data_IF_890555570433
#
_entry.id   IF_890555570433
#
_cell.length_a   1.000
_cell.length_b   1.000
_cell.length_c   1.000
_cell.angle_alpha   90.00
_cell.angle_beta   90.00
_cell.angle_gamma   90.00
#
_symmetry.space_group_name_H-M   'P 1'
#
loop_
_entity.id
_entity.type
_entity.pdbx_description
1 polymer ?
#
# COMPACT_ATOMS: atom_id res chain seq x y z
N UNK A 1 20.20 -4.84 -5.88
CA UNK A 1 18.94 -5.63 -6.28
C UNK A 1 17.89 -4.35 -6.83
N UNK A 2 17.19 -4.76 -7.65
CA UNK A 2 15.99 -3.82 -8.60
C UNK A 2 15.14 -3.70 -7.19
N UNK A 3 14.87 -2.14 -7.37
CA UNK A 3 13.62 -1.61 -7.14
C UNK A 3 12.23 -2.54 -7.22
N UNK A 4 11.43 -2.68 -5.96
CA UNK A 4 10.48 -3.47 -6.33
C UNK A 4 9.23 -3.57 -5.54
N UNK A 5 9.43 -3.35 -4.03
CA UNK A 5 8.61 -3.32 -3.27
C UNK A 5 7.47 -2.26 -3.62
N UNK A 6 8.04 -0.77 -3.75
CA UNK A 6 7.05 0.32 -4.18
C UNK A 6 6.68 -0.22 -5.26
N UNK A 7 7.21 -0.63 -6.63
CA UNK A 7 6.23 -0.93 -7.47
C UNK A 7 5.36 -1.38 -7.37
N UNK A 8 5.31 -3.16 -6.98
CA UNK A 8 3.99 -4.08 -5.89
C UNK A 8 2.75 -3.23 -5.29
N UNK A 9 3.24 -2.24 -4.30
CA UNK A 9 2.39 -1.21 -3.46
C UNK A 9 1.35 -0.70 -4.45
N UNK A 10 2.07 0.05 -5.34
CA UNK A 10 1.41 1.00 -6.46
C UNK A 10 0.81 0.22 -7.22
N UNK A 11 1.03 -1.18 -7.49
CA UNK A 11 0.29 -2.13 -8.23
C UNK A 11 -0.92 -2.89 -7.49
N UNK A 12 -0.40 -2.66 -6.21
CA UNK A 12 -1.66 -3.53 -5.53
C UNK A 12 -3.11 -2.08 -5.63
N UNK A 13 -2.41 -0.84 -5.21
CA UNK A 13 -3.35 0.53 -5.49
C UNK A 13 -3.82 0.90 -6.07
N UNK A 14 -3.60 0.24 -7.90
CA UNK A 14 -3.73 0.46 -9.20
C UNK A 14 -4.79 -0.56 -9.39
N UNK A 15 -4.88 -1.94 -8.79
CA UNK A 15 -5.96 -3.00 -8.65
C UNK A 15 -6.91 -2.60 -7.66
N UNK A 16 -6.64 -1.91 -6.36
CA UNK A 16 -7.77 -1.31 -5.58
C UNK A 16 -8.27 -0.13 -5.83
N UNK A 17 -8.49 0.48 -7.06
CA UNK A 17 -8.64 1.46 -7.92
C UNK A 17 -9.70 1.38 -8.68
N UNK A 18 -9.10 0.60 -9.69
CA UNK A 18 -9.70 -0.31 -10.84
C UNK A 18 -10.98 -0.90 -10.53
N UNK A 19 -10.95 -1.71 -9.35
CA UNK A 19 -11.87 -2.76 -8.33
C UNK A 19 -12.83 -1.67 -7.99
N UNK A 20 -12.48 -0.70 -7.52
CA UNK A 20 -13.45 0.63 -6.80
C UNK A 20 -14.33 1.02 -8.24
N UNK A 21 -13.36 1.26 -9.32
CA UNK A 21 -14.16 2.32 -10.33
C UNK A 21 -15.24 1.41 -11.32
N UNK A 22 -14.44 -0.06 -11.49
CA UNK A 22 -15.48 -0.64 -12.24
C UNK A 22 -16.72 -1.62 -11.78
N UNK A 23 -16.32 -1.90 -10.00
CA UNK A 23 -17.11 -2.58 -9.16
C UNK A 23 -18.27 -1.93 -9.16
N UNK A 24 -18.31 -0.59 -8.66
CA UNK A 24 -19.10 0.84 -8.49
C UNK A 24 -19.49 1.34 -9.61
N UNK A 25 -19.43 1.06 -10.45
CA UNK A 25 -19.78 2.15 -12.05
C UNK A 25 -21.23 2.75 -11.70
N UNK A 26 -22.38 2.30 -10.75
CA UNK A 26 -23.60 2.78 -10.91
C UNK A 26 -23.58 4.26 -9.46
N UNK A 27 -22.91 3.61 -8.69
CA UNK A 27 -22.54 4.81 -7.32
C UNK A 27 -21.72 5.46 -7.72
N UNK A 28 -21.12 5.91 -9.04
CA UNK A 28 -20.24 6.59 -9.06
C UNK A 28 -20.78 7.65 -10.53
N UNK A 29 -21.56 7.11 -11.45
CA UNK A 29 -22.82 7.73 -12.24
C UNK A 29 -23.65 8.57 -11.28
N UNK A 30 -24.17 8.04 -10.30
CA UNK A 30 -24.90 9.09 -9.11
C UNK A 30 -24.33 10.17 -8.65
N UNK A 31 -23.42 10.02 -8.61
CA UNK A 31 -22.31 10.68 -7.64
C UNK A 31 -21.89 11.81 -8.76
N UNK A 32 -21.67 11.72 -10.25
CA UNK A 32 -21.72 12.55 -11.12
C UNK A 32 -22.97 13.39 -11.39
N UNK A 33 -23.78 12.77 -11.38
CA UNK A 33 -25.22 12.71 -11.48
C UNK A 33 -25.65 14.18 -10.62
N UNK A 34 -25.08 14.32 -9.72
CA UNK A 34 -25.75 14.75 -8.54
C UNK A 34 -24.79 16.16 -7.72
N UNK A 35 -23.24 15.79 -8.47
CA UNK A 35 -22.15 16.57 -8.32
C UNK A 35 -21.42 15.76 -7.10
N UNK A 36 -19.90 16.38 -7.06
CA UNK A 36 -19.53 15.67 -5.83
C UNK A 36 -19.15 16.72 -5.39
N UNK A 37 -19.61 17.60 -4.25
CA UNK A 37 -19.87 17.78 -3.29
C UNK A 37 -20.81 17.52 -2.06
N UNK A 38 -20.20 17.01 -1.29
CA UNK A 38 -21.01 16.41 -0.34
C UNK A 38 -21.88 15.03 -0.77
N UNK A 39 -21.39 14.26 -1.37
CA UNK A 39 -22.18 13.27 -2.43
C UNK A 39 -21.90 12.53 -1.71
N UNK A 40 -21.01 11.79 -0.28
CA UNK A 40 -20.67 10.91 0.29
C UNK A 40 -21.31 11.19 1.61
N UNK A 41 -22.41 10.98 2.46
CA UNK A 41 -22.83 11.42 3.49
C UNK A 41 -23.79 10.34 4.51
N UNK A 42 -23.00 9.23 4.56
CA UNK A 42 -23.62 8.11 5.65
C UNK A 42 -24.14 7.36 5.35
N UNK A 43 -23.75 6.94 3.92
CA UNK A 43 -24.77 6.23 3.11
C UNK A 43 -23.65 5.14 2.76
N UNK A 44 -23.22 3.99 3.75
CA UNK A 44 -22.52 2.75 3.32
C UNK A 44 -22.47 2.34 1.93
N UNK A 45 -23.18 2.27 0.97
CA UNK A 45 -23.07 2.10 -0.26
C UNK A 45 -22.68 3.02 -1.26
N UNK A 46 -21.90 4.37 -1.24
CA UNK A 46 -21.79 5.38 -1.36
C UNK A 46 -19.90 5.47 -0.50
N UNK A 47 -20.40 5.01 0.56
CA UNK A 47 -18.62 5.01 1.09
C UNK A 47 -17.39 3.63 0.90
N UNK A 48 -18.26 2.75 0.11
CA UNK A 48 -17.50 1.87 -0.05
C UNK A 48 -17.08 2.08 -1.39
N UNK A 49 -16.96 2.64 -2.61
CA UNK A 49 -16.29 3.08 -3.93
C UNK A 49 -15.38 4.62 -3.62
N UNK A 50 -15.71 5.21 -2.23
CA UNK A 50 -14.91 6.04 -1.95
C UNK A 50 -13.62 5.38 -1.31
N UNK A 51 -13.48 4.97 -0.34
CA UNK A 51 -12.11 3.89 0.11
C UNK A 51 -11.77 3.06 -0.48
N UNK A 52 -12.08 2.36 -1.58
CA UNK A 52 -11.93 1.86 -2.54
C UNK A 52 -10.47 2.64 -3.34
N UNK A 53 -11.32 4.28 -4.16
CA UNK A 53 -10.84 4.61 -4.66
C UNK A 53 -9.80 5.60 -3.89
N UNK A 54 -10.00 6.07 -2.62
CA UNK A 54 -8.69 6.91 -2.18
C UNK A 54 -7.83 6.02 -1.47
N UNK A 55 -7.93 5.16 -0.68
CA UNK A 55 -6.63 4.25 -0.10
C UNK A 55 -6.11 3.35 -1.97
N UNK A 56 -7.13 3.30 -2.52
CA UNK A 56 -6.07 3.04 -3.79
C UNK A 56 -5.21 3.78 -4.73
N UNK A 57 -5.64 4.89 -4.66
CA UNK A 57 -4.87 6.41 -5.02
C UNK A 57 -3.71 6.47 -4.00
N UNK A 58 -4.08 6.62 -2.70
CA UNK A 58 -2.86 6.78 -1.73
C UNK A 58 -1.62 5.52 -1.64
N UNK A 59 -2.32 4.54 -1.66
CA UNK A 59 -1.11 2.91 -2.23
C UNK A 59 -0.63 3.38 -3.42
N UNK A 60 -1.11 3.86 -4.55
CA UNK A 60 -0.20 4.21 -5.90
C UNK A 60 0.56 5.72 -5.26
N UNK A 61 0.77 6.38 -4.83
CA UNK A 61 1.59 7.87 -4.33
C UNK A 61 2.52 7.27 -3.19
N UNK A 62 2.26 6.10 -2.53
CA UNK A 62 2.66 5.69 -1.57
C UNK A 62 3.69 4.91 -2.21
N UNK A 63 3.56 3.43 -2.95
CA UNK A 63 4.52 3.14 -3.86
C UNK A 63 5.17 3.80 -4.77
N UNK A 64 4.84 4.90 -5.48
CA UNK A 64 5.61 5.68 -5.92
C UNK A 64 6.96 6.49 -5.02
N UNK A 65 6.40 6.67 -3.58
CA UNK A 65 7.46 7.01 -2.85
C UNK A 65 8.57 5.96 -2.25
N UNK A 66 7.74 4.89 -2.31
CA UNK A 66 9.04 3.74 -1.56
C UNK A 66 9.64 3.17 -2.80
N UNK A 67 9.33 3.36 -4.17
CA UNK A 67 10.17 2.88 -5.41
C UNK A 67 11.23 4.24 -4.95
N UNK A 68 10.63 5.45 -4.95
CA UNK A 68 11.88 6.43 -5.53
C UNK A 68 13.28 6.24 -3.57
N UNK A 69 12.16 5.63 -2.82
CA UNK A 69 13.43 5.35 -1.41
C UNK A 69 14.23 4.56 -2.14
N UNK A 70 13.59 3.74 -2.31
CA UNK A 70 14.18 2.60 -2.74
C UNK A 70 15.37 2.74 -3.57
N UNK A 71 15.18 3.31 -4.85
CA UNK A 71 16.25 3.91 -5.81
C UNK A 71 17.42 4.96 -4.92
N UNK A 72 16.58 5.67 -4.54
CA UNK A 72 18.02 6.93 -3.72
C UNK A 72 18.46 6.08 -2.53
N UNK A 73 18.10 5.15 -1.81
CA UNK A 73 18.84 5.28 -0.21
C UNK A 73 19.23 3.85 -0.36
N UNK A 74 18.67 3.05 -1.56
CA UNK A 74 18.51 1.17 -1.75
C UNK A 74 18.39 0.37 -1.21
N UNK A 75 17.68 0.78 0.48
CA UNK A 75 17.39 0.38 1.81
C UNK A 75 16.35 1.23 2.26
N UNK A 76 15.43 0.15 3.10
CA UNK A 76 13.81 0.81 3.38
C UNK A 76 13.96 0.41 5.49
N UNK A 77 13.38 1.42 5.68
CA UNK A 77 13.25 1.61 7.51
C UNK A 77 13.20 0.20 7.72
N UNK A 78 13.28 -0.28 8.76
CA UNK A 78 13.07 -1.45 9.51
C UNK A 78 11.60 -1.55 9.63
N UNK A 79 11.21 -0.21 11.02
CA UNK A 79 9.77 -0.19 11.23
C UNK A 79 8.78 -0.07 9.88
N UNK A 80 9.04 0.23 8.74
CA UNK A 80 8.44 0.07 7.68
C UNK A 80 7.68 -1.25 7.63
N UNK A 81 8.84 -1.91 6.96
CA UNK A 81 8.54 -3.78 7.03
C UNK A 81 7.29 -4.21 8.21
N UNK A 82 7.61 -3.56 9.53
CA UNK A 82 7.15 -4.39 10.32
C UNK A 82 5.57 -3.42 10.36
N UNK A 83 5.56 -2.29 10.73
CA UNK A 83 3.95 -1.55 10.01
C UNK A 83 3.58 -1.68 9.18
N UNK A 84 3.72 -2.53 7.97
CA UNK A 84 2.89 -2.85 7.01
C UNK A 84 2.31 -4.64 7.60
N UNK A 85 3.87 -5.20 7.88
CA UNK A 85 3.14 -6.28 8.52
C UNK A 85 2.18 -6.64 9.39
N UNK A 86 2.03 -5.75 11.01
CA UNK A 86 1.22 -5.67 11.65
C UNK A 86 0.08 -5.10 11.04
N UNK A 87 -0.17 -4.67 10.14
CA UNK A 87 -1.38 -3.98 9.64
C UNK A 87 -2.21 -5.07 8.59
N UNK A 88 -1.54 -5.81 7.87
CA UNK A 88 -1.63 -6.85 7.25
C UNK A 88 -2.47 -7.92 7.70
N UNK A 89 -1.85 -8.31 9.16
CA UNK A 89 -2.11 -9.26 9.85
C UNK A 89 -3.23 -8.77 10.51
N UNK A 90 -4.08 -7.51 10.72
CA UNK A 90 -4.96 -6.46 11.30
C UNK A 90 -5.88 -6.77 9.87
N UNK A 91 -5.72 -6.72 9.33
CA UNK A 91 -7.17 -6.54 8.01
C UNK A 91 -7.51 -7.77 7.64
N UNK A 92 -6.44 -8.95 7.56
CA UNK A 92 -6.76 -10.41 7.10
C UNK A 92 -7.74 -10.80 7.96
N UNK A 93 -7.31 -10.96 9.60
CA UNK A 93 -7.99 -11.27 10.78
C UNK A 93 -9.14 -10.67 10.77
N UNK A 94 -9.23 -9.71 10.58
CA UNK A 94 -10.57 -8.83 10.69
C UNK A 94 -11.43 -9.14 9.70
N UNK A 95 -10.94 -9.29 8.40
CA UNK A 95 -11.65 -9.17 6.87
C UNK A 95 -11.14 -10.18 6.09
N UNK A 96 -11.05 -11.53 5.98
CA UNK A 96 -9.77 -12.67 5.50
C UNK A 96 -10.55 -12.32 4.03
N UNK A 97 -11.43 -12.06 3.42
CA UNK A 97 -11.98 -12.35 2.10
C UNK A 97 -11.59 -11.27 1.34
N UNK A 98 -11.04 -10.01 1.95
CA UNK A 98 -9.97 -9.16 1.75
C UNK A 98 -8.99 -9.27 0.60
N UNK A 99 -8.67 -8.41 -0.13
CA UNK A 99 -7.16 -8.43 -0.79
C UNK A 99 -6.00 -7.78 -0.04
N UNK A 100 -6.40 -8.22 1.35
CA UNK A 100 -4.92 -7.76 2.19
C UNK A 100 -3.89 -8.53 2.09
N UNK A 101 -4.01 -9.67 1.98
CA UNK A 101 -3.32 -10.73 1.55
C UNK A 101 -2.07 -10.33 0.98
N UNK A 102 -2.02 -9.43 -0.17
CA UNK A 102 -1.16 -8.93 -1.32
C UNK A 102 -0.22 -8.08 -0.64
N UNK A 103 -0.15 -7.25 0.50
CA UNK A 103 1.01 -6.50 1.23
C UNK A 103 1.49 -7.79 1.89
N UNK A 104 1.22 -9.02 2.05
CA UNK A 104 2.31 -9.78 2.59
C UNK A 104 3.67 -10.31 2.25
N UNK A 105 3.84 -9.37 0.49
CA UNK A 105 4.52 -9.65 -0.13
C UNK A 105 5.87 -8.27 -0.05
N UNK A 106 5.18 -7.19 0.08
CA UNK A 106 6.35 -5.99 0.04
C UNK A 106 6.30 -6.04 1.77
N UNK A 107 5.61 -6.42 2.81
CA UNK A 107 6.05 -6.49 4.07
C UNK A 107 7.21 -7.26 4.55
N UNK A 108 7.10 -8.50 4.03
CA UNK A 108 8.29 -9.79 3.85
C UNK A 108 10.13 -9.17 3.50
N UNK A 109 9.26 -8.73 2.12
CA UNK A 109 10.37 -7.62 1.11
C UNK A 109 11.02 -6.71 1.83
N UNK A 110 10.11 -5.73 2.64
CA UNK A 110 10.90 -4.32 3.45
C UNK A 110 11.78 -5.48 4.53
N UNK A 111 11.32 -6.12 5.43
CA UNK A 111 11.94 -6.67 6.56
C UNK A 111 12.88 -6.79 6.39
N UNK A 112 12.95 -7.82 5.10
CA UNK A 112 14.60 -8.57 4.75
C UNK A 112 15.48 -8.12 4.23
N UNK A 113 14.93 -6.23 4.06
CA UNK A 113 16.08 -5.16 3.03
C UNK A 113 16.82 -4.26 4.14
N UNK A 114 15.70 -4.50 5.27
CA UNK A 114 16.20 -3.64 6.14
C UNK A 114 17.59 -4.28 7.34
N UNK A 115 17.59 -5.73 7.29
CA UNK A 115 18.26 -6.45 7.83
C UNK A 115 19.58 -6.59 6.96
N UNK A 116 19.97 -6.06 6.05
CA UNK A 116 21.03 -6.20 5.24
C UNK A 116 22.20 -5.21 5.67
N UNK A 117 21.23 -4.24 6.25
CA UNK A 117 23.03 -2.98 6.63
C UNK A 117 23.32 -2.99 8.01
N UNK A 118 22.84 -3.70 9.08
CA UNK A 118 23.70 -3.76 10.09
C UNK A 118 24.76 -4.73 9.77
N UNK A 119 25.15 -5.91 9.05
CA UNK A 119 25.50 -6.89 8.66
C UNK A 119 26.69 -5.97 7.95
N UNK A 120 26.49 -5.06 7.04
CA UNK A 120 27.62 -4.21 6.69
C UNK A 120 28.41 -3.20 7.58
N UNK A 121 27.43 -2.68 8.01
CA UNK A 121 28.33 -1.72 9.39
C UNK A 121 28.96 -2.10 10.44
N UNK A 122 28.79 -3.19 11.02
CA UNK A 122 29.42 -4.28 12.02
C UNK A 122 30.69 -4.43 11.59
N UNK A 123 30.77 -4.79 10.30
CA UNK A 123 31.95 -5.36 9.64
C UNK A 123 33.17 -4.57 9.27
N UNK A 124 32.12 -3.35 9.27
CA UNK A 124 33.37 -1.99 9.03
C UNK A 124 34.05 -1.03 9.96
N UNK A 125 33.26 -2.04 11.33
CA UNK A 125 33.53 -1.57 12.92
C UNK A 125 34.71 -2.70 13.71
N UNK A 126 34.78 -3.62 13.20
CA UNK A 126 35.56 -4.82 13.33
C UNK A 126 36.78 -4.95 12.35
N UNK A 127 37.27 -4.21 11.47
CA UNK A 127 38.32 -4.54 11.01
C UNK A 127 38.86 -2.50 10.88
N UNK A 128 39.25 -2.02 12.29
CA UNK A 128 39.83 -1.44 12.34
C UNK A 128 40.80 -1.57 13.34
#
# INVERSE_FOLDING_TARGET
MRPWIGKFIGGIGVVHTLFGLLGFRGQLAMWLGEGLWNTVNGQAEREFPFWFLSFGILAIIFGLFVDWVERHFGELPRFLGWSFLGLTVAVVVIMPISGGWLMFAPAVGAIRRASRSRSGSERGRAGV
#
